data_IF_403866750845
#
_entry.id   IF_403866750845
#
_cell.length_a   1.000
_cell.length_b   1.000
_cell.length_c   1.000
_cell.angle_alpha   90.00
_cell.angle_beta   90.00
_cell.angle_gamma   90.00
#
_symmetry.space_group_name_H-M   'P 1'
#
loop_
_entity.id
_entity.type
_entity.pdbx_description
1 polymer ?
#
# COMPACT_ATOMS: atom_id res chain seq x y z
N UNK A 1 29.64 -6.04 -21.57
CA UNK A 1 29.33 -5.31 -20.62
C UNK A 1 27.92 -4.87 -20.51
N UNK A 2 27.69 -4.66 -18.68
CA UNK A 2 26.58 -4.95 -18.49
C UNK A 2 25.04 -3.44 -18.57
N UNK A 3 24.83 -3.42 -18.84
CA UNK A 3 23.79 -2.53 -19.63
C UNK A 3 23.22 -1.60 -18.20
N UNK A 4 22.86 -0.44 -18.62
CA UNK A 4 22.78 1.07 -17.82
C UNK A 4 21.38 0.27 -17.03
N UNK A 5 20.52 -0.28 -17.56
CA UNK A 5 19.23 -0.59 -17.08
C UNK A 5 19.29 -1.78 -16.18
N UNK A 6 20.61 -2.94 -16.55
CA UNK A 6 20.73 -4.03 -15.74
C UNK A 6 21.41 -3.55 -14.26
N UNK A 7 22.26 -2.80 -14.57
CA UNK A 7 23.13 -1.83 -13.38
C UNK A 7 22.18 -1.38 -12.73
N UNK A 8 21.23 -0.29 -12.99
CA UNK A 8 20.38 0.66 -12.21
C UNK A 8 19.28 -0.18 -11.37
N UNK A 9 18.80 -1.77 -12.62
CA UNK A 9 18.18 -2.52 -11.54
C UNK A 9 18.63 -3.32 -10.60
N UNK A 10 19.87 -3.97 -10.48
CA UNK A 10 20.39 -3.97 -9.45
C UNK A 10 20.51 -2.97 -8.24
N UNK A 11 20.97 -2.07 -8.22
CA UNK A 11 21.57 -1.11 -7.61
C UNK A 11 20.32 -0.73 -6.70
N UNK A 12 18.73 -0.40 -7.57
CA UNK A 12 17.71 -0.23 -7.05
C UNK A 12 16.64 -1.35 -6.25
N UNK A 13 17.09 -2.34 -6.05
CA UNK A 13 16.91 -3.33 -5.55
C UNK A 13 17.63 -3.64 -4.24
N UNK A 14 18.95 -3.47 -4.35
CA UNK A 14 19.46 -3.05 -3.00
C UNK A 14 19.16 -2.06 -2.02
N UNK A 15 18.35 -1.46 -2.68
CA UNK A 15 17.70 0.37 -1.42
C UNK A 15 16.90 -0.28 -1.03
N UNK A 16 16.57 -0.04 0.56
CA UNK A 16 15.65 -0.40 1.41
C UNK A 16 14.61 0.65 0.96
N UNK A 17 13.09 -0.04 0.83
CA UNK A 17 11.93 0.52 0.61
C UNK A 17 11.85 2.41 1.13
N UNK A 18 12.37 2.20 2.85
CA UNK A 18 12.17 3.59 3.39
C UNK A 18 13.00 4.51 3.65
N UNK A 19 14.31 4.40 2.44
CA UNK A 19 15.44 4.92 2.51
C UNK A 19 15.16 5.53 0.41
N UNK A 20 13.79 5.07 -0.33
CA UNK A 20 13.74 5.59 -1.09
C UNK A 20 12.55 7.34 -1.21
N UNK A 21 13.46 8.06 -1.77
CA UNK A 21 12.65 9.27 -1.66
C UNK A 21 11.39 9.02 -2.76
N UNK A 22 10.38 10.19 -3.28
CA UNK A 22 9.14 10.06 -4.07
C UNK A 22 9.65 9.86 -5.47
N UNK A 23 11.03 10.57 -5.88
CA UNK A 23 11.89 10.26 -7.31
C UNK A 23 12.54 9.00 -7.40
N UNK A 24 13.04 8.66 -6.76
CA UNK A 24 14.06 6.98 -6.80
C UNK A 24 12.57 5.94 -6.84
N UNK A 25 11.55 6.17 -5.74
CA UNK A 25 10.09 5.28 -5.89
C UNK A 25 10.05 4.98 -7.15
N UNK A 26 9.59 6.02 -7.70
CA UNK A 26 8.61 6.33 -8.83
C UNK A 26 9.49 5.41 -10.27
N UNK A 27 10.94 5.91 -9.77
CA UNK A 27 11.90 5.16 -10.91
C UNK A 27 12.32 3.96 -10.97
N UNK A 28 11.92 3.16 -9.92
CA UNK A 28 12.03 1.86 -9.53
C UNK A 28 10.81 1.09 -9.00
N UNK A 29 10.00 1.62 -9.54
CA UNK A 29 8.37 1.13 -10.54
C UNK A 29 8.41 0.85 -11.71
N UNK A 30 9.09 1.92 -12.06
CA UNK A 30 9.26 1.91 -13.65
C UNK A 30 9.96 0.94 -14.62
N UNK A 31 11.28 0.95 -13.24
CA UNK A 31 12.26 -0.17 -13.66
C UNK A 31 12.06 -1.33 -13.45
N UNK A 32 11.20 -1.93 -12.64
CA UNK A 32 10.64 -3.14 -12.42
C UNK A 32 9.30 -3.32 -13.01
N UNK A 33 8.14 -2.71 -13.39
CA UNK A 33 7.35 -2.81 -14.06
C UNK A 33 8.10 -3.15 -15.83
N UNK A 34 8.73 -2.49 -16.17
CA UNK A 34 9.86 -2.81 -17.50
C UNK A 34 10.49 -4.50 -17.47
N UNK A 35 11.01 -4.58 -16.26
CA UNK A 35 11.19 -5.83 -15.87
C UNK A 35 10.73 -7.17 -16.19
N UNK A 36 9.33 -6.69 -15.70
CA UNK A 36 8.48 -7.55 -15.65
C UNK A 36 7.37 -8.09 -16.78
N UNK A 37 7.83 -6.48 -17.88
CA UNK A 37 6.66 -6.53 -19.20
C UNK A 37 5.48 -6.63 -18.93
N UNK A 38 5.65 -5.36 -17.76
CA UNK A 38 3.94 -5.09 -17.29
C UNK A 38 3.89 -3.81 -17.88
N UNK A 39 2.38 -3.56 -18.55
CA UNK A 39 2.21 -1.78 -18.93
C UNK A 39 1.76 -1.16 -17.96
N UNK A 40 3.11 0.20 -18.05
CA UNK A 40 3.48 1.07 -17.34
C UNK A 40 2.10 2.34 -17.58
N UNK A 41 1.37 2.71 -18.36
CA UNK A 41 0.89 3.73 -18.32
C UNK A 41 -0.36 3.90 -17.76
N UNK A 42 -1.21 3.09 -17.16
CA UNK A 42 -1.97 2.74 -15.98
C UNK A 42 -1.81 3.04 -14.83
N UNK A 43 -0.36 2.67 -14.59
CA UNK A 43 0.13 2.42 -13.39
C UNK A 43 0.72 3.72 -13.20
N UNK A 44 1.60 4.47 -14.21
CA UNK A 44 2.15 5.85 -13.91
C UNK A 44 0.89 7.27 -13.61
N UNK A 45 -0.36 6.73 -14.91
CA UNK A 45 -1.64 8.06 -14.71
C UNK A 45 -2.10 7.51 -12.72
N UNK A 46 -1.97 6.42 -12.60
CA UNK A 46 -2.54 6.59 -10.91
C UNK A 46 -1.57 6.58 -9.96
N UNK A 47 -0.50 6.19 -10.25
CA UNK A 47 0.94 7.42 -9.15
C UNK A 47 1.07 8.92 -9.76
N UNK A 48 -0.06 9.28 -10.37
CA UNK A 48 0.46 10.85 -11.10
C UNK A 48 -1.07 11.36 -10.01
N UNK A 49 -1.83 10.88 -10.53
CA UNK A 49 -3.22 11.35 -9.54
C UNK A 49 -3.11 11.35 -8.17
N UNK A 50 -3.07 10.26 -8.01
CA UNK A 50 -2.35 10.25 -6.44
C UNK A 50 -1.46 11.15 -5.62
N UNK A 51 -0.20 11.19 -6.29
CA UNK A 51 0.75 12.15 -6.41
C UNK A 51 0.00 13.76 -6.24
N UNK A 52 -0.59 14.29 -7.15
CA UNK A 52 -1.60 15.32 -7.11
C UNK A 52 -2.98 15.34 -6.36
N UNK A 53 -3.41 14.52 -5.64
CA UNK A 53 -4.25 14.45 -4.83
C UNK A 53 -3.45 14.47 -3.19
N UNK A 54 -2.75 14.09 -2.89
CA UNK A 54 -1.97 14.27 -1.98
C UNK A 54 -0.60 15.05 -1.72
N UNK A 55 -0.89 16.12 -2.60
CA UNK A 55 0.52 16.87 -2.93
C UNK A 55 0.55 17.81 -1.37
N UNK A 56 -0.41 18.17 -1.11
CA UNK A 56 -0.60 19.06 0.61
C UNK A 56 -0.38 18.23 1.78
N UNK A 57 -0.13 16.75 1.40
CA UNK A 57 -0.28 15.83 2.33
C UNK A 57 0.93 15.25 2.62
N UNK A 58 1.69 15.11 4.12
CA UNK A 58 2.86 14.62 4.53
C UNK A 58 2.90 13.85 5.33
N UNK A 59 3.85 12.47 5.53
CA UNK A 59 3.32 11.51 6.50
C UNK A 59 3.91 12.19 7.86
N UNK A 60 3.35 11.25 8.95
CA UNK A 60 3.82 11.63 10.42
C UNK A 60 5.39 11.40 10.99
N UNK A 61 6.21 12.06 10.96
CA UNK A 61 7.54 11.40 10.98
C UNK A 61 7.69 10.78 12.33
N UNK A 62 8.43 9.76 11.80
CA UNK A 62 9.39 8.66 12.60
C UNK A 62 10.62 8.46 12.51
N UNK A 63 11.24 8.78 13.89
CA UNK A 63 12.69 8.58 14.36
C UNK A 63 13.00 9.78 13.73
N UNK A 64 14.26 10.17 13.50
CA UNK A 64 14.91 10.85 12.22
C UNK A 64 14.17 11.28 11.01
N UNK A 65 13.60 10.50 10.66
CA UNK A 65 13.23 10.51 8.88
C UNK A 65 12.33 12.36 8.63
N UNK A 66 12.86 13.06 7.70
CA UNK A 66 12.48 14.33 7.56
C UNK A 66 10.92 13.89 6.80
N UNK A 67 9.64 14.82 7.07
CA UNK A 67 8.73 14.95 7.11
C UNK A 67 8.28 14.93 4.98
N UNK A 68 8.35 13.17 4.81
CA UNK A 68 8.00 13.32 3.56
C UNK A 68 6.73 13.47 2.72
N UNK A 69 6.98 13.72 1.80
CA UNK A 69 5.41 13.78 0.80
C UNK A 69 4.55 12.50 0.66
N UNK A 70 3.33 12.97 0.85
CA UNK A 70 2.61 11.50 1.25
C UNK A 70 2.52 10.63 0.53
N UNK A 71 2.90 10.76 -0.66
CA UNK A 71 2.85 9.98 -2.03
C UNK A 71 4.35 8.68 -1.97
N UNK A 72 5.18 9.23 -0.98
CA UNK A 72 6.06 8.29 -0.37
C UNK A 72 5.14 6.85 -0.20
N UNK A 73 4.08 7.17 0.67
CA UNK A 73 3.46 5.53 1.40
C UNK A 73 2.77 5.04 -0.19
N UNK A 74 2.28 5.15 -0.74
CA UNK A 74 1.33 4.85 -1.78
C UNK A 74 2.38 4.32 -2.81
N UNK A 75 3.38 4.68 -2.81
CA UNK A 75 4.44 4.65 -4.19
C UNK A 75 5.49 3.04 -3.04
N UNK A 76 5.86 3.52 -2.17
CA UNK A 76 6.00 2.39 -1.38
C UNK A 76 5.38 1.05 -1.37
N UNK A 77 4.15 1.36 -0.98
CA UNK A 77 2.98 0.54 -1.04
C UNK A 77 3.30 -0.71 -2.98
N UNK A 78 2.79 0.03 -3.83
CA UNK A 78 2.76 -0.56 -4.99
C UNK A 78 4.41 -1.59 -5.53
N UNK A 79 5.78 -0.41 -4.91
CA UNK A 79 6.93 -1.50 -5.38
C UNK A 79 7.12 -2.83 -4.45
N UNK A 80 7.01 -2.45 -3.28
CA UNK A 80 6.89 -3.51 -2.43
C UNK A 80 5.97 -4.99 -2.56
N UNK A 81 4.89 -4.71 -3.35
CA UNK A 81 3.68 -5.69 -4.29
C UNK A 81 4.59 -5.84 -5.63
N UNK A 82 5.11 -5.37 -6.19
CA UNK A 82 6.14 -5.86 -7.23
C UNK A 82 6.92 -6.44 -6.81
N UNK A 83 8.42 -6.32 -5.83
CA UNK A 83 9.02 -7.14 -4.66
C UNK A 83 8.95 -8.29 -4.58
N UNK A 84 7.29 -8.67 -4.21
CA UNK A 84 6.36 -9.79 -3.63
C UNK A 84 6.23 -10.47 -4.94
N UNK A 85 6.48 -9.98 -6.15
CA UNK A 85 6.13 -10.61 -7.52
C UNK A 85 4.60 -10.61 -7.78
N UNK A 86 3.67 -9.84 -7.32
CA UNK A 86 2.67 -9.06 -7.84
C UNK A 86 2.63 -8.60 -9.55
N UNK A 87 1.62 -9.55 -9.87
CA UNK A 87 1.34 -8.66 -11.56
C UNK A 87 0.66 -8.20 -12.04
N UNK A 88 -0.27 -8.09 -11.11
CA UNK A 88 -1.59 -7.94 -11.48
C UNK A 88 -2.17 -6.46 -11.09
N UNK A 89 -2.57 -6.21 -12.46
CA UNK A 89 -2.04 -4.38 -12.72
C UNK A 89 -3.65 -3.84 -12.14
N UNK A 90 -4.66 -4.43 -12.28
CA UNK A 90 -6.10 -3.79 -10.87
C UNK A 90 -5.21 -3.68 -9.27
N UNK A 91 -4.67 -4.36 -9.02
CA UNK A 91 -4.35 -4.49 -7.68
C UNK A 91 -3.08 -3.39 -7.30
N UNK A 92 -2.27 -3.48 -8.59
CA UNK A 92 -1.19 -2.30 -7.98
C UNK A 92 -1.41 -1.05 -8.79
N UNK A 93 -2.66 -0.60 -9.55
CA UNK A 93 -3.25 0.60 -9.61
C UNK A 93 -4.11 0.96 -8.18
N UNK A 94 -5.03 -0.33 -8.11
CA UNK A 94 -5.47 0.08 -6.52
C UNK A 94 -5.08 0.59 -5.43
N UNK A 95 -3.63 -0.08 -5.61
CA UNK A 95 -2.70 -0.01 -4.33
C UNK A 95 -1.97 1.84 -4.64
N UNK A 96 -1.97 2.04 -5.18
CA UNK A 96 -1.62 3.44 -5.90
C UNK A 96 -2.39 4.53 -5.36
N UNK A 97 -3.79 3.89 -5.18
CA UNK A 97 -5.02 5.00 -5.32
C UNK A 97 -5.60 4.98 -4.12
N UNK A 98 -5.36 3.90 -3.35
CA UNK A 98 -5.89 3.35 -2.03
C UNK A 98 -6.52 4.15 -0.94
N UNK A 99 -5.85 5.04 -1.13
CA UNK A 99 -6.33 6.19 0.53
C UNK A 99 -6.77 7.43 -0.27
N UNK A 100 -6.72 7.87 -1.85
CA UNK A 100 -7.47 8.96 -2.88
C UNK A 100 -9.24 9.11 -2.13
N UNK A 101 -9.65 8.29 -2.21
CA UNK A 101 -11.09 8.12 -1.72
C UNK A 101 -11.16 8.54 -0.40
N UNK A 102 -10.69 7.83 0.44
CA UNK A 102 -10.84 7.75 2.28
C UNK A 102 -10.06 10.17 2.18
N UNK A 103 -9.21 9.83 2.05
CA UNK A 103 -8.81 11.44 2.37
C UNK A 103 -8.81 12.46 1.82
N UNK A 104 -8.89 12.56 0.03
CA UNK A 104 -8.74 12.89 -0.64
C UNK A 104 -10.26 13.30 -1.87
N UNK A 105 -11.30 12.81 -1.52
CA UNK A 105 -12.65 12.81 -2.63
C UNK A 105 -12.52 13.88 -3.24
N UNK A 106 -12.83 14.80 -2.59
CA UNK A 106 -12.87 16.09 -3.25
C UNK A 106 -11.76 16.57 -4.84
N UNK A 107 -10.88 16.09 -4.25
CA UNK A 107 -9.32 16.69 -5.40
C UNK A 107 -9.58 15.19 -6.61
N UNK A 108 -10.19 13.79 -6.23
CA UNK A 108 -10.60 13.10 -7.52
C UNK A 108 -11.69 14.12 -8.15
N UNK A 109 -12.90 14.31 -8.22
CA UNK A 109 -13.65 14.83 -8.50
C UNK A 109 -12.90 16.05 -8.99
N UNK A 110 -12.24 16.87 -8.67
CA UNK A 110 -11.38 18.08 -9.65
C UNK A 110 -10.90 17.42 -10.35
N UNK A 111 -10.49 16.73 -10.12
CA UNK A 111 -8.98 16.43 -10.97
C UNK A 111 -9.90 15.93 -12.60
N UNK A 112 -10.36 14.56 -11.98
CA UNK A 112 -10.76 13.52 -12.99
C UNK A 112 -11.91 13.74 -13.67
N UNK A 113 -13.32 14.86 -12.87
CA UNK A 113 -14.21 15.15 -13.13
C UNK A 113 -15.72 13.94 -13.01
N UNK A 114 -16.79 14.17 -13.11
CA UNK A 114 -17.78 13.44 -12.79
C UNK A 114 -18.43 14.05 -10.93
N UNK A 115 -19.05 13.20 -10.50
CA UNK A 115 -20.11 13.45 -9.37
C UNK A 115 -19.27 13.13 -8.21
N UNK A 116 -18.85 11.89 -7.88
CA UNK A 116 -17.95 11.11 -6.87
C UNK A 116 -16.66 10.36 -7.36
N UNK A 117 -15.66 10.77 -6.17
CA UNK A 117 -14.47 9.65 -6.44
C UNK A 117 -14.67 8.65 -6.88
N UNK A 118 -15.13 7.34 -6.26
CA UNK A 118 -15.11 6.35 -6.75
C UNK A 118 -16.34 5.88 -8.62
N UNK A 119 -16.92 6.24 -8.54
CA UNK A 119 -17.21 7.39 -10.50
C UNK A 119 -16.09 7.58 -11.03
N UNK A 120 -15.24 8.61 -10.44
CA UNK A 120 -14.44 9.15 -11.19
C UNK A 120 -13.22 8.20 -11.42
N UNK A 121 -13.08 7.36 -10.51
CA UNK A 121 -12.13 6.22 -10.75
C UNK A 121 -12.32 5.12 -11.70
N UNK A 122 -13.36 4.78 -11.74
CA UNK A 122 -13.95 3.70 -12.39
C UNK A 122 -14.07 3.96 -13.81
N UNK A 123 -14.53 5.27 -13.86
CA UNK A 123 -15.02 5.84 -15.82
C UNK A 123 -12.92 5.85 -16.29
N UNK A 124 -12.02 6.17 -15.45
CA UNK A 124 -10.84 6.32 -15.84
C UNK A 124 -9.98 5.31 -15.35
N UNK A 125 -10.54 4.51 -14.86
CA UNK A 125 -9.29 2.77 -14.42
C UNK A 125 -9.75 1.86 -14.08
N UNK A 126 -11.22 1.83 -14.51
CA UNK A 126 -12.13 0.81 -14.90
C UNK A 126 -12.89 0.27 -13.56
N UNK A 127 -13.53 -0.86 -13.60
CA UNK A 127 -14.64 -1.20 -12.60
C UNK A 127 -13.84 -1.68 -11.23
N UNK A 128 -13.04 -2.98 -11.73
CA UNK A 128 -11.94 -3.38 -10.77
C UNK A 128 -11.35 -2.43 -9.99
N UNK A 129 -10.69 -1.69 -10.48
CA UNK A 129 -9.99 -0.74 -9.80
C UNK A 129 -10.52 -0.18 -8.86
N UNK A 130 -11.62 0.63 -9.13
CA UNK A 130 -12.72 1.59 -8.11
C UNK A 130 -13.12 0.25 -7.19
N UNK A 131 -13.64 -0.77 -7.70
CA UNK A 131 -14.38 -1.82 -7.16
C UNK A 131 -12.92 -2.30 -5.57
N UNK A 132 -12.09 -2.38 -5.75
CA UNK A 132 -10.62 -2.59 -4.95
C UNK A 132 -10.52 -1.50 -4.18
N UNK A 133 -10.53 -0.18 -4.60
CA UNK A 133 -10.47 0.86 -4.01
C UNK A 133 -11.19 1.53 -2.65
N UNK A 134 -12.90 0.77 -2.97
CA UNK A 134 -13.79 1.50 -2.55
C UNK A 134 -13.93 -0.04 -1.57
N UNK A 135 -13.71 -1.20 -1.40
CA UNK A 135 -13.06 -2.24 -0.69
C UNK A 135 -12.18 -1.67 0.68
N UNK A 136 -11.17 -1.48 0.04
CA UNK A 136 -10.16 -0.46 1.19
C UNK A 136 -10.13 0.35 1.81
N UNK A 137 -11.21 0.90 1.13
CA UNK A 137 -11.81 2.45 1.75
C UNK A 137 -12.39 2.50 3.14
N UNK A 138 -11.96 3.12 4.42
CA UNK A 138 -12.77 2.87 5.16
C UNK A 138 -14.09 3.31 5.46
N UNK A 139 -15.56 2.92 5.79
CA UNK A 139 -16.31 3.42 5.94
C UNK A 139 -15.98 4.38 7.55
N UNK A 140 -17.27 5.20 7.75
CA UNK A 140 -16.89 5.94 8.90
C UNK A 140 -17.57 5.51 9.96
N UNK A 141 -16.88 5.42 11.20
CA UNK A 141 -16.79 4.27 12.54
C UNK A 141 -17.62 5.39 13.56
N UNK A 142 -18.66 4.82 13.87
CA UNK A 142 -19.23 5.07 15.07
C UNK A 142 -19.25 4.72 16.37
N UNK A 143 -19.72 5.49 17.43
CA UNK A 143 -19.75 4.21 18.63
C UNK A 143 -18.21 4.13 19.61
N UNK A 144 -18.45 3.80 20.06
CA UNK A 144 -17.32 3.35 21.09
C UNK A 144 -15.96 2.56 20.92
N UNK A 145 -16.66 1.07 19.99
CA UNK A 145 -15.65 0.53 19.40
C UNK A 145 -15.38 0.27 18.42
N UNK A 146 -14.33 0.95 17.78
CA UNK A 146 -13.84 1.94 16.44
C UNK A 146 -12.75 0.85 16.29
N UNK A 147 -12.53 0.29 16.91
CA UNK A 147 -10.73 -0.85 17.12
C UNK A 147 -11.96 -2.44 16.61
N UNK A 148 -13.07 -2.57 16.94
CA UNK A 148 -13.46 -4.08 16.48
C UNK A 148 -14.12 -3.67 15.54
N UNK A 149 -14.92 -2.41 15.21
CA UNK A 149 -15.08 -1.89 13.59
C UNK A 149 -14.54 -2.07 12.63
N UNK A 150 -13.07 -2.13 12.77
CA UNK A 150 -11.84 -1.63 11.69
C UNK A 150 -11.51 -3.16 11.95
N UNK A 151 -10.95 -3.76 12.52
CA UNK A 151 -11.52 -5.44 12.25
C UNK A 151 -11.66 -5.94 11.31
N UNK A 152 -13.38 -6.30 12.05
CA UNK A 152 -14.47 -6.75 11.20
C UNK A 152 -14.42 -6.16 9.95
N UNK A 153 -14.66 -5.20 9.40
CA UNK A 153 -14.40 -4.88 7.91
C UNK A 153 -13.39 -5.26 7.52
N UNK A 154 -11.86 -5.11 7.95
CA UNK A 154 -10.74 -5.87 7.76
C UNK A 154 -10.64 -7.02 7.29
N UNK A 155 -10.87 -7.89 7.98
CA UNK A 155 -11.62 -9.30 8.13
C UNK A 155 -12.63 -9.90 6.58
N UNK A 156 -13.23 -9.17 6.81
CA UNK A 156 -14.45 -9.36 5.69
C UNK A 156 -13.56 -8.82 4.38
N UNK A 157 -12.89 -8.06 4.16
CA UNK A 157 -12.95 -7.13 2.87
C UNK A 157 -11.82 -8.34 2.13
N UNK A 158 -10.80 -8.41 3.26
CA UNK A 158 -9.41 -9.38 2.85
C UNK A 158 -9.97 -10.57 2.33
N UNK A 159 -10.90 -11.19 2.23
CA UNK A 159 -11.19 -12.84 1.51
C UNK A 159 -11.36 -12.55 0.35
N UNK A 160 -10.74 -11.27 -0.29
CA UNK A 160 -11.04 -10.97 -1.94
C UNK A 160 -9.31 -10.99 -1.65
N UNK A 161 -8.65 -11.88 -2.37
CA UNK A 161 -7.05 -11.80 -2.64
C UNK A 161 -6.21 -10.67 -3.04
N UNK A 162 -7.06 -9.64 -4.17
CA UNK A 162 -6.70 -8.42 -4.49
C UNK A 162 -6.50 -7.58 -3.53
N UNK A 163 -7.55 -7.76 -2.90
CA UNK A 163 -7.88 -6.44 -1.54
C UNK A 163 -7.23 -6.84 -0.50
N UNK A 164 -6.85 -8.13 -0.09
CA UNK A 164 -6.00 -8.38 0.75
C UNK A 164 -4.59 -7.97 0.44
N UNK A 165 -4.08 -7.98 -0.85
CA UNK A 165 -2.79 -7.34 -1.34
C UNK A 165 -2.81 -6.23 -0.93
N UNK A 166 -3.88 -5.51 -1.20
CA UNK A 166 -3.51 -3.70 -1.51
C UNK A 166 -2.91 -3.54 0.14
N UNK A 167 -4.40 -4.14 1.14
CA UNK A 167 -4.35 -3.85 2.54
C UNK A 167 -3.12 -4.71 3.45
N UNK A 168 -2.69 -5.38 3.08
CA UNK A 168 -1.10 -6.02 3.67
C UNK A 168 0.12 -5.53 3.13
N UNK A 169 -0.21 -4.35 1.82
CA UNK A 169 1.09 -3.80 1.73
C UNK A 169 0.95 -2.73 2.57
N UNK A 170 -0.05 -1.79 2.48
CA UNK A 170 -0.73 -0.38 3.74
C UNK A 170 -0.29 -1.32 4.84
N UNK A 171 -0.68 -2.20 5.50
CA UNK A 171 -0.82 -2.64 6.85
C UNK A 171 0.95 -2.48 7.26
N UNK A 172 1.57 -3.39 6.36
CA UNK A 172 2.92 -3.49 6.12
C UNK A 172 3.53 -2.20 6.34
N UNK A 173 3.76 -1.02 5.41
CA UNK A 173 3.90 -0.01 5.64
C UNK A 173 3.67 0.77 6.64
N UNK A 174 2.78 0.82 7.26
CA UNK A 174 2.11 1.27 8.55
C UNK A 174 2.44 0.87 10.63
N UNK A 175 2.14 -0.69 10.22
CA UNK A 175 2.40 -1.30 11.26
C UNK A 175 3.99 -1.36 11.50
N UNK A 176 4.73 -2.08 10.20
CA UNK A 176 5.91 -1.81 10.54
C UNK A 176 7.19 -0.84 10.84
N UNK A 177 6.83 -0.05 10.88
CA UNK A 177 6.93 1.53 11.47
C UNK A 177 6.77 1.95 12.61
N UNK A 178 6.23 1.26 13.45
CA UNK A 178 5.76 1.91 14.59
C UNK A 178 6.85 2.06 15.57
N UNK A 179 7.71 1.00 15.60
CA UNK A 179 9.10 1.09 16.57
C UNK A 179 9.68 2.62 16.41
N UNK A 180 9.56 3.25 15.30
CA UNK A 180 9.93 4.30 15.03
C UNK A 180 9.17 5.59 15.24
N UNK A 181 7.82 5.17 15.87
CA UNK A 181 7.28 6.44 16.62
C UNK A 181 7.95 6.94 17.47
N UNK A 182 8.21 8.28 17.55
CA UNK A 182 8.42 8.98 18.98
C UNK A 182 7.49 8.72 20.49
N UNK A 183 6.33 9.47 19.78
CA UNK A 183 5.02 9.74 20.01
C UNK A 183 4.76 8.44 20.93
N UNK A 184 4.74 7.90 22.04
CA UNK A 184 4.64 6.81 22.87
C UNK A 184 3.09 6.25 23.36
N UNK A 185 2.34 7.36 23.38
CA UNK A 185 0.75 7.77 23.59
C UNK A 185 0.14 6.96 22.27
N UNK A 186 0.46 8.06 20.88
CA UNK A 186 -0.13 7.27 19.86
C UNK A 186 0.55 5.92 18.90
N UNK A 187 1.40 5.36 19.81
CA UNK A 187 2.35 4.43 19.34
C UNK A 187 1.62 3.18 20.41
N UNK A 188 1.59 3.41 21.09
CA UNK A 188 0.50 2.66 22.24
C UNK A 188 -1.19 2.05 21.77
N UNK A 189 -1.41 3.33 20.78
CA UNK A 189 -2.73 3.30 20.48
C UNK A 189 -2.78 2.25 19.43
N UNK A 190 -1.79 2.40 18.23
CA UNK A 190 -1.82 1.85 17.28
C UNK A 190 -1.73 0.39 17.15
N UNK A 191 -0.36 0.52 17.97
CA UNK A 191 -0.10 -1.12 18.54
C UNK A 191 -1.88 -1.98 18.82
N UNK A 192 -1.80 -1.69 19.59
CA UNK A 192 -3.35 -1.83 20.20
C UNK A 192 -4.84 -2.32 19.21
N UNK A 193 -4.45 -0.82 18.17
CA UNK A 193 -4.98 -1.22 16.67
C UNK A 193 -4.42 -2.51 15.65
N UNK A 194 -3.63 -2.43 15.85
CA UNK A 194 -3.41 -3.53 14.98
C UNK A 194 -2.78 -4.69 15.05
N UNK A 195 -2.58 -5.23 16.46
CA UNK A 195 -2.34 -6.18 17.07
C UNK A 195 -3.10 -7.45 16.63
N UNK A 196 -4.34 -7.20 16.58
CA UNK A 196 -5.48 -8.19 16.43
C UNK A 196 -5.13 -8.74 14.87
N UNK A 197 -5.13 -7.77 13.98
CA UNK A 197 -4.95 -8.03 12.29
C UNK A 197 -3.64 -8.47 12.26
N UNK A 198 -2.32 -9.04 13.09
CA UNK A 198 -1.46 -9.90 12.64
C UNK A 198 -1.88 -11.30 12.35
N UNK A 199 -2.54 -11.58 12.92
CA UNK A 199 -3.05 -13.14 13.33
C UNK A 199 -4.00 -13.63 11.87
N UNK A 200 -4.59 -11.79 11.76
CA UNK A 200 -5.83 -12.27 10.51
C UNK A 200 -5.46 -12.01 9.33
N UNK A 201 -4.03 -11.22 9.02
CA UNK A 201 -3.06 -11.51 7.55
C UNK A 201 -2.62 -12.35 7.78
N UNK A 202 -1.97 -13.42 8.65
CA UNK A 202 -1.30 -13.83 8.46
C UNK A 202 -2.12 -15.60 7.89
N UNK A 203 -3.32 -15.44 8.67
CA UNK A 203 -4.38 -16.73 8.34
C UNK A 203 -4.68 -16.10 6.38
N UNK A 204 -5.02 -15.38 6.75
CA UNK A 204 -5.52 -15.04 4.96
C UNK A 204 -4.13 -15.17 4.08
N UNK A 205 -3.20 -14.72 4.45
CA UNK A 205 -2.22 -14.75 3.43
C UNK A 205 -1.73 -16.84 3.12
N UNK A 206 -2.09 -17.68 4.07
CA UNK A 206 -2.04 -19.01 4.01
C UNK A 206 -3.13 -19.26 3.64
N UNK A 207 -4.30 -18.58 4.09
CA UNK A 207 -5.59 -19.24 3.08
C UNK A 207 -5.82 -18.78 1.42
N UNK A 208 -5.16 -18.23 0.96
CA UNK A 208 -4.78 -17.76 -0.37
C UNK A 208 -4.01 -17.99 -1.33
N UNK A 209 -3.30 -18.53 -0.47
CA UNK A 209 -2.01 -19.01 -1.09
C UNK A 209 -1.41 -18.78 -2.55
N UNK A 210 -1.37 -19.38 -3.63
CA UNK A 210 -1.24 -19.43 -4.88
C UNK A 210 -2.38 -18.20 -5.49
N UNK A 211 -3.37 -18.37 -5.00
CA UNK A 211 -4.33 -16.99 -5.59
C UNK A 211 -3.41 -15.61 -5.42
N UNK A 212 -2.85 -15.33 -4.82
CA UNK A 212 -2.07 -14.03 -4.56
C UNK A 212 -1.38 -13.96 -5.60
N UNK A 213 -0.55 -15.13 -6.21
CA UNK A 213 0.27 -14.56 -7.63
C UNK A 213 1.45 -14.16 -7.20
N UNK A 214 2.24 -14.49 -6.00
CA UNK A 214 3.30 -14.03 -5.44
C UNK A 214 4.24 -14.85 -5.77
N UNK A 215 5.61 -14.78 -5.86
CA UNK A 215 7.00 -15.55 -6.04
C UNK A 215 6.77 -16.17 -4.50
N UNK A 216 7.73 -17.29 -4.73
CA UNK A 216 7.98 -18.02 -3.43
C UNK A 216 8.52 -17.01 -2.13
N UNK A 217 9.75 -16.52 -2.74
CA UNK A 217 10.91 -15.37 -1.99
C UNK A 217 9.89 -14.30 -1.57
N UNK A 218 8.75 -13.51 -2.23
CA UNK A 218 7.70 -12.66 -2.23
C UNK A 218 6.94 -13.19 -0.97
N UNK A 219 6.10 -14.54 -1.03
CA UNK A 219 5.67 -14.90 0.07
C UNK A 219 6.78 -15.29 1.19
N UNK A 220 7.89 -15.37 1.20
CA UNK A 220 8.89 -15.67 2.45
C UNK A 220 8.70 -14.20 2.77
N UNK A 221 8.93 -13.52 2.30
CA UNK A 221 9.17 -11.68 2.37
C UNK A 221 7.92 -11.45 3.39
N UNK A 222 6.61 -11.91 2.54
CA UNK A 222 5.37 -11.03 3.36
C UNK A 222 5.21 -11.77 4.86
N UNK A 223 5.61 -13.09 4.79
CA UNK A 223 5.39 -13.56 5.84
C UNK A 223 6.52 -13.06 7.00
N UNK A 224 7.80 -12.99 6.87
CA UNK A 224 8.85 -12.09 7.42
C UNK A 224 8.12 -10.65 7.74
N UNK A 225 7.46 -9.88 6.94
CA UNK A 225 7.36 -9.23 7.54
C UNK A 225 6.06 -8.88 8.84
N UNK A 226 5.07 -9.59 8.38
CA UNK A 226 4.17 -9.81 9.53
C UNK A 226 4.35 -10.68 10.52
N UNK A 227 5.40 -11.06 10.95
CA UNK A 227 6.64 -11.69 12.24
C UNK A 227 6.80 -10.70 12.68
N UNK A 228 7.76 -9.89 11.70
CA UNK A 228 8.19 -8.53 12.85
C UNK A 228 7.61 -7.68 12.97
N UNK A 229 6.10 -7.38 12.30
CA UNK A 229 5.28 -6.26 13.05
C UNK A 229 4.41 -7.10 14.26
N UNK A 230 4.09 -8.64 14.38
CA UNK A 230 4.25 -9.29 15.75
C UNK A 230 4.96 -9.27 16.76
N UNK A 231 6.28 -9.41 16.77
CA UNK A 231 7.39 -9.07 17.32
C UNK A 231 6.99 -7.69 17.99
N UNK A 232 6.63 -6.24 17.42
CA UNK A 232 6.06 -5.42 17.81
C UNK A 232 4.64 -5.34 18.56
N UNK A 233 4.00 -6.06 18.42
CA UNK A 233 2.66 -5.67 18.96
C UNK A 233 2.42 -7.09 20.30
N UNK A 234 2.99 -7.46 20.95
CA UNK A 234 3.37 -8.61 21.66
C UNK A 234 4.03 -8.33 23.17
N UNK A 235 4.54 -6.98 22.99
CA UNK A 235 5.24 -6.77 24.07
C UNK A 235 4.08 -5.14 24.66
#
# INVERSE_FOLDING_TARGET
MTSTSDALTRALNDVPLKEMDPSLLAHAIRYEARGRGLETSPLEDALAVASYAHLMQRRTTRGDQINDPYITHPSRNVLRLMRYGCADLDALVATALHDTVEDQSDRIVDLLGGSQALGALEAHFGAEVARLVAAVTTPPRTGEDRVAQYVEHVTAVIRDPKVFLVKVSDFVDNAGSLKYLVDEAKRTKLLRKYAPLVTIFEAAATEHGEALGLTADGMANLRGHLASISGQTSG
#
